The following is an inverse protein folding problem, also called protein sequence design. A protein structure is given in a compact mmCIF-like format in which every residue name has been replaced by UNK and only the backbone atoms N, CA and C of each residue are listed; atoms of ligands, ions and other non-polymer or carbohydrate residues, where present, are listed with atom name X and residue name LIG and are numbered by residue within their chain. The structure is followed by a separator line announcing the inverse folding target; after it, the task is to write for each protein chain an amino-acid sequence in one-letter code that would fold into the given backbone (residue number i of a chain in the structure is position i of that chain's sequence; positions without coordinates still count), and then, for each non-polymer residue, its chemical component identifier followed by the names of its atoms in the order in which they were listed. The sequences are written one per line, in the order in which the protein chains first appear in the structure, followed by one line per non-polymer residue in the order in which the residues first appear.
data_IF_924742222976
#
_entry.id   IF_924742222976
#
_cell.length_a   1.000
_cell.length_b   1.000
_cell.length_c   1.000
_cell.angle_alpha   90.00
_cell.angle_beta   90.00
_cell.angle_gamma   90.00
#
_symmetry.space_group_name_H-M   'P 1'
#
loop_
_entity.id
_entity.type
_entity.pdbx_description
1 polymer ?
#
# COMPACT_ATOMS: atom_id res chain seq x y z
N UNK A 1 14.05 -7.61 0.40
CA UNK A 1 14.71 -9.35 0.24
C UNK A 1 13.65 -9.91 -0.33
N UNK A 2 14.67 -11.11 -0.98
CA UNK A 2 13.51 -11.87 -2.11
C UNK A 2 12.65 -13.03 -1.05
N UNK A 3 13.37 -12.99 0.28
CA UNK A 3 12.90 -14.33 1.10
C UNK A 3 11.23 -13.73 2.19
N UNK A 4 11.01 -12.10 1.98
CA UNK A 4 10.05 -12.23 2.56
C UNK A 4 8.27 -12.14 1.64
N UNK A 5 7.73 -12.79 1.91
CA UNK A 5 6.44 -12.59 0.80
C UNK A 5 5.41 -11.60 1.20
N UNK A 6 5.14 -11.21 -0.21
CA UNK A 6 4.29 -9.48 0.25
C UNK A 6 2.89 -10.15 -0.53
N UNK A 7 1.71 -10.27 0.42
CA UNK A 7 0.66 -10.44 0.23
C UNK A 7 -0.36 -9.12 -0.14
N UNK A 8 -0.86 -9.39 -1.36
CA UNK A 8 -1.46 -8.57 -2.40
C UNK A 8 -3.19 -8.58 -2.11
N UNK A 9 -3.33 -9.70 -1.54
CA UNK A 9 -5.11 -9.82 -1.09
C UNK A 9 -5.10 -9.41 0.15
N UNK A 10 -6.19 -8.36 0.34
CA UNK A 10 -7.18 -7.44 0.99
C UNK A 10 -8.19 -8.44 1.53
N UNK A 11 -8.35 -9.28 1.60
CA UNK A 11 -9.19 -10.41 1.46
C UNK A 11 -8.99 -11.26 2.85
N UNK A 12 -7.88 -11.86 2.76
CA UNK A 12 -6.51 -12.81 3.37
C UNK A 12 -6.45 -11.64 5.38
N UNK A 13 -6.31 -10.44 5.26
CA UNK A 13 -6.12 -9.65 6.53
C UNK A 13 -8.07 -9.27 6.96
N UNK A 14 -8.81 -9.66 6.55
CA UNK A 14 -10.38 -10.20 7.29
C UNK A 14 -10.31 -10.70 8.45
N UNK A 15 -10.99 -10.33 9.47
CA UNK A 15 -10.97 -11.38 11.02
C UNK A 15 -11.35 -12.42 10.65
N UNK A 16 -10.68 -13.28 10.90
CA UNK A 16 -11.13 -14.60 11.31
C UNK A 16 -12.20 -14.93 11.44
N UNK A 17 -13.29 -14.63 12.56
CA UNK A 17 -14.38 -14.64 13.17
C UNK A 17 -15.66 -14.23 12.13
N UNK A 18 -15.36 -13.52 11.14
CA UNK A 18 -15.91 -12.39 10.20
C UNK A 18 -17.16 -14.07 9.49
N UNK A 19 -18.61 -13.35 9.41
CA UNK A 19 -19.45 -14.46 8.73
C UNK A 19 -18.80 -14.81 6.90
N UNK A 20 -18.42 -13.70 6.42
CA UNK A 20 -18.14 -13.47 4.77
C UNK A 20 -16.45 -14.30 5.24
N UNK A 21 -15.72 -14.21 6.02
CA UNK A 21 -14.43 -15.06 6.50
C UNK A 21 -14.74 -16.53 6.29
N UNK A 22 -15.63 -16.95 7.01
CA UNK A 22 -16.11 -18.13 7.78
C UNK A 22 -16.75 -18.84 6.17
N UNK A 23 -17.47 -17.85 6.08
CA UNK A 23 -18.39 -18.73 4.27
C UNK A 23 -17.38 -19.01 3.45
N UNK A 24 -16.23 -18.22 3.12
CA UNK A 24 -15.28 -18.29 2.28
C UNK A 24 -14.40 -19.65 2.67
N UNK A 25 -14.05 -20.00 3.74
CA UNK A 25 -13.67 -21.08 4.34
C UNK A 25 -14.22 -22.66 4.00
N UNK A 26 -15.57 -22.56 4.11
CA UNK A 26 -16.99 -23.51 3.74
C UNK A 26 -17.08 -23.48 2.52
N UNK A 27 -17.02 -22.76 1.40
CA UNK A 27 -16.82 -22.77 0.05
C UNK A 27 -15.96 -23.39 -0.31
N UNK A 28 -14.22 -22.48 -0.03
CA UNK A 28 -13.70 -23.36 -0.44
C UNK A 28 -13.22 -24.81 0.03
N UNK A 29 -13.71 -25.62 1.51
CA UNK A 29 -13.77 -26.63 1.55
C UNK A 29 -14.45 -27.61 0.49
N UNK A 30 -15.76 -26.97 0.77
CA UNK A 30 -16.99 -27.91 0.00
C UNK A 30 -17.06 -27.98 -1.39
N UNK A 31 -16.52 -26.99 -2.50
CA UNK A 31 -16.58 -26.98 -3.67
C UNK A 31 -15.82 -26.80 -4.44
N UNK A 32 -15.57 -27.57 -5.47
CA UNK A 32 -14.55 -27.31 -6.22
C UNK A 32 -14.44 -26.72 -7.26
N UNK A 33 -14.04 -25.70 -8.23
CA UNK A 33 -13.67 -25.49 -9.20
C UNK A 33 -13.83 -23.33 -8.79
N UNK A 34 -13.19 -23.12 -7.47
CA UNK A 34 -12.92 -22.00 -6.91
C UNK A 34 -14.60 -20.76 -7.13
N UNK A 35 -14.33 -19.43 -6.81
CA UNK A 35 -15.51 -18.29 -6.68
C UNK A 35 -14.28 -17.64 -8.16
N UNK A 36 -15.81 -17.50 -9.08
CA UNK A 36 -15.08 -16.51 -10.36
C UNK A 36 -14.78 -15.30 -9.62
N UNK A 37 -13.64 -14.64 -10.20
CA UNK A 37 -12.65 -13.82 -9.80
C UNK A 37 -12.57 -13.04 -10.45
N UNK A 38 -12.74 -13.02 -11.82
CA UNK A 38 -12.36 -12.43 -13.31
C UNK A 38 -13.53 -12.33 -14.11
N UNK A 39 -14.03 -11.17 -14.82
CA UNK A 39 -14.55 -10.58 -15.98
C UNK A 39 -13.65 -10.43 -17.19
N UNK A 40 -13.88 -10.95 -18.25
CA UNK A 40 -13.34 -11.09 -19.52
C UNK A 40 -14.43 -10.37 -20.19
N UNK A 41 -13.99 -9.34 -21.49
CA UNK A 41 -14.70 -8.57 -22.57
C UNK A 41 -13.84 -8.87 -23.34
N UNK A 42 -14.75 -9.29 -25.03
CA UNK A 42 -14.31 -9.68 -26.20
C UNK A 42 -15.14 -8.95 -26.84
N UNK A 43 -15.19 -8.01 -27.70
CA UNK A 43 -15.72 -6.89 -29.02
C UNK A 43 -15.68 -7.77 -30.52
N UNK A 44 -17.44 -7.12 -30.48
CA UNK A 44 -16.74 -7.64 -32.29
C UNK A 44 -16.99 -8.95 -32.80
N UNK A 45 -17.49 -9.79 -31.61
CA UNK A 45 -17.50 -11.16 -31.83
C UNK A 45 -18.43 -12.26 -32.48
N UNK A 46 -18.79 -13.10 -32.81
CA UNK A 46 -19.49 -13.97 -33.26
C UNK A 46 -19.36 -14.98 -32.23
N UNK A 47 -20.56 -16.11 -31.83
CA UNK A 47 -20.62 -16.74 -31.57
C UNK A 47 -19.58 -18.26 -31.87
N UNK A 48 -19.74 -18.17 -32.65
CA UNK A 48 -18.47 -19.36 -32.86
C UNK A 48 -17.22 -19.01 -32.48
N UNK A 49 -16.82 -17.38 -32.48
CA UNK A 49 -15.39 -16.64 -32.04
C UNK A 49 -15.42 -16.45 -30.84
N UNK A 50 -16.60 -16.44 -30.11
CA UNK A 50 -16.82 -16.51 -28.98
C UNK A 50 -16.36 -17.81 -28.34
N UNK A 51 -16.86 -18.94 -28.40
CA UNK A 51 -16.42 -20.00 -27.94
C UNK A 51 -14.76 -20.61 -28.33
N UNK A 52 -14.64 -20.31 -29.41
CA UNK A 52 -12.71 -20.85 -29.89
C UNK A 52 -12.27 -19.70 -28.74
N UNK A 53 -12.37 -18.42 -28.35
CA UNK A 53 -12.01 -17.18 -27.01
C UNK A 53 -12.46 -18.03 -25.38
N UNK A 54 -13.27 -19.01 -25.40
CA UNK A 54 -13.43 -19.57 -24.30
C UNK A 54 -12.71 -20.81 -23.88
N UNK A 55 -12.53 -21.34 -25.08
CA UNK A 55 -11.49 -22.12 -24.90
C UNK A 55 -9.60 -21.78 -24.62
N UNK A 56 -9.60 -21.15 -25.37
CA UNK A 56 -8.03 -20.30 -25.55
C UNK A 56 -7.83 -20.19 -24.51
N UNK A 57 -8.88 -19.27 -23.11
CA UNK A 57 -8.92 -19.02 -22.12
C UNK A 57 -8.87 -20.04 -21.24
N UNK A 58 -9.43 -20.66 -21.12
CA UNK A 58 -9.42 -22.19 -20.24
C UNK A 58 -8.12 -23.09 -20.54
N UNK A 59 -6.94 -23.28 -22.04
CA UNK A 59 -6.26 -23.54 -21.83
C UNK A 59 -4.77 -22.96 -21.28
N UNK A 60 -5.22 -21.70 -20.55
CA UNK A 60 -4.10 -20.70 -19.65
C UNK A 60 -3.65 -21.53 -18.51
N UNK A 61 -2.44 -21.90 -18.06
CA UNK A 61 -2.28 -22.01 -16.81
C UNK A 61 -2.66 -21.27 -15.49
N UNK A 62 -2.88 -21.93 -14.84
CA UNK A 62 -3.96 -21.39 -13.44
C UNK A 62 -5.33 -20.64 -13.79
N UNK A 63 -6.05 -20.98 -15.45
CA UNK A 63 -7.57 -21.11 -15.25
C UNK A 63 -7.90 -22.24 -14.59
N UNK A 64 -8.92 -22.09 -13.47
CA UNK A 64 -9.58 -22.99 -13.40
C UNK A 64 -11.17 -23.49 -14.07
N UNK A 65 -11.97 -22.36 -14.34
CA UNK A 65 -12.72 -22.48 -14.78
C UNK A 65 -13.14 -21.34 -15.97
N UNK A 66 -13.97 -21.02 -16.83
CA UNK A 66 -14.59 -20.24 -17.46
C UNK A 66 -15.47 -20.71 -17.80
N UNK A 67 -16.81 -19.86 -17.58
CA UNK A 67 -18.13 -19.55 -17.76
C UNK A 67 -18.65 -18.61 -18.91
N UNK A 68 -19.36 -18.99 -19.75
CA UNK A 68 -19.87 -18.43 -20.82
C UNK A 68 -21.37 -18.91 -20.91
N UNK A 69 -22.33 -18.58 -22.45
CA UNK A 69 -23.13 -18.44 -22.43
C UNK A 69 -23.98 -20.17 -22.96
N UNK A 70 -22.68 -20.70 -23.63
CA UNK A 70 -22.97 -22.70 -23.83
C UNK A 70 -23.24 -23.44 -22.78
N UNK A 71 -22.30 -22.99 -21.17
CA UNK A 71 -22.82 -23.37 -19.92
C UNK A 71 -24.98 -23.37 -19.75
N UNK A 72 -24.98 -22.07 -20.09
CA UNK A 72 -26.47 -21.53 -19.78
C UNK A 72 -27.67 -22.04 -20.64
N UNK A 73 -27.33 -21.98 -21.96
CA UNK A 73 -28.20 -22.22 -23.07
C UNK A 73 -27.61 -23.13 -24.23
N UNK A 74 -28.10 -23.67 -24.86
CA UNK A 74 -27.85 -24.69 -26.00
C UNK A 74 -27.70 -23.48 -26.82
N UNK A 75 -26.56 -23.31 -27.81
CA UNK A 75 -25.69 -22.28 -28.61
C UNK A 75 -26.05 -22.79 -30.07
N UNK A 76 -25.95 -23.68 -30.05
CA UNK A 76 -26.94 -24.52 -31.22
C UNK A 76 -27.89 -23.94 -32.10
N UNK A 77 -29.27 -23.35 -31.17
CA UNK A 77 -30.27 -22.64 -31.02
C UNK A 77 -30.07 -21.17 -31.72
N UNK A 78 -30.76 -20.69 -32.64
CA UNK A 78 -30.69 -19.26 -32.57
C UNK A 78 -30.86 -18.58 -31.48
N UNK A 79 -30.14 -17.79 -31.38
CA UNK A 79 -30.16 -16.77 -30.32
C UNK A 79 -31.72 -15.85 -29.98
N UNK A 80 -32.29 -15.83 -30.97
CA UNK A 80 -33.39 -15.33 -30.88
C UNK A 80 -34.77 -16.03 -30.41
N UNK A 81 -34.34 -17.50 -30.70
CA UNK A 81 -35.21 -18.12 -29.96
C UNK A 81 -35.69 -18.81 -28.51
N UNK A 82 -34.19 -18.23 -27.71
CA UNK A 82 -33.99 -18.08 -26.34
C UNK A 82 -33.90 -17.15 -25.26
N UNK A 83 -33.86 -17.45 -24.28
CA UNK A 83 -34.58 -16.39 -23.11
C UNK A 83 -33.45 -15.58 -23.14
N UNK A 84 -34.23 -14.06 -23.59
CA UNK A 84 -33.35 -12.55 -23.99
C UNK A 84 -32.29 -12.52 -22.62
N UNK A 85 -33.09 -12.77 -21.11
CA UNK A 85 -32.48 -12.04 -20.57
C UNK A 85 -31.07 -12.81 -19.68
N UNK A 86 -31.05 -14.08 -20.08
CA UNK A 86 -30.11 -14.93 -20.14
C UNK A 86 -28.83 -14.60 -21.29
N UNK A 87 -29.59 -14.81 -22.64
CA UNK A 87 -28.60 -14.57 -23.67
C UNK A 87 -27.80 -12.96 -23.27
N UNK A 88 -28.66 -11.95 -23.05
CA UNK A 88 -27.92 -10.91 -22.52
C UNK A 88 -27.18 -10.27 -21.33
N UNK A 89 -26.82 -11.52 -20.34
CA UNK A 89 -26.09 -11.48 -19.69
C UNK A 89 -24.72 -12.03 -20.00
N UNK A 90 -24.69 -12.69 -21.18
CA UNK A 90 -23.20 -13.18 -21.06
C UNK A 90 -22.99 -12.64 -23.05
N UNK A 91 -23.75 -12.08 -23.96
CA UNK A 91 -23.63 -11.41 -25.12
C UNK A 91 -24.60 -10.92 -25.73
N UNK A 92 -23.95 -9.61 -26.30
CA UNK A 92 -24.65 -8.36 -25.89
C UNK A 92 -23.96 -7.24 -26.79
N UNK A 93 -24.59 -6.88 -28.09
CA UNK A 93 -24.32 -5.84 -28.61
C UNK A 93 -22.86 -6.60 -29.34
N UNK A 94 -22.90 -7.86 -30.00
CA UNK A 94 -21.62 -8.46 -30.34
C UNK A 94 -20.75 -8.82 -29.35
N UNK A 95 -21.01 -7.97 -28.22
CA UNK A 95 -19.75 -8.64 -27.41
C UNK A 95 -20.25 -9.69 -26.61
N UNK A 96 -18.89 -10.56 -26.05
CA UNK A 96 -19.13 -11.68 -25.27
C UNK A 96 -18.39 -11.55 -23.89
N UNK A 97 -19.13 -12.02 -22.59
CA UNK A 97 -18.80 -11.45 -21.42
C UNK A 97 -18.52 -13.07 -20.92
N UNK A 98 -17.20 -13.04 -20.64
CA UNK A 98 -16.67 -14.42 -19.70
C UNK A 98 -16.31 -14.16 -18.85
N UNK A 99 -16.87 -15.51 -18.01
CA UNK A 99 -16.64 -14.99 -16.19
C UNK A 99 -15.46 -15.97 -15.92
N UNK A 100 -14.34 -16.02 -15.63
CA UNK A 100 -13.41 -16.41 -15.60
C UNK A 100 -12.86 -16.88 -13.74
N UNK A 101 -12.73 -18.12 -13.36
CA UNK A 101 -11.87 -18.04 -12.06
C UNK A 101 -10.26 -18.24 -12.53
N UNK A 102 -9.67 -18.06 -12.01
CA UNK A 102 -8.07 -17.54 -11.66
C UNK A 102 -7.26 -17.89 -10.26
N UNK A 103 -6.54 -19.21 -10.89
CA UNK A 103 -5.97 -19.38 -9.20
C UNK A 103 -5.24 -18.59 -8.72
N UNK A 104 -5.20 -18.32 -7.14
CA UNK A 104 -4.56 -17.30 -6.41
C UNK A 104 -2.77 -17.29 -6.64
N UNK A 105 -2.64 -18.88 -6.67
CA UNK A 105 -0.87 -18.73 -7.14
C UNK A 105 -0.61 -18.48 -8.31
N UNK A 106 -1.27 -18.76 -9.44
CA UNK A 106 -1.04 -18.16 -10.83
C UNK A 106 -1.74 -16.93 -11.45
N UNK A 107 -2.18 -16.22 -10.27
CA UNK A 107 -3.30 -15.21 -10.94
C UNK A 107 -2.20 -14.06 -11.88
N UNK A 108 -0.86 -13.54 -11.42
CA UNK A 108 -0.11 -12.65 -12.38
C UNK A 108 -0.02 -13.35 -13.76
N UNK A 109 0.45 -14.73 -13.73
CA UNK A 109 0.86 -15.21 -14.97
C UNK A 109 -0.40 -15.45 -15.97
N UNK A 110 -1.49 -15.89 -15.46
CA UNK A 110 -3.01 -16.03 -15.98
C UNK A 110 -3.22 -14.37 -16.48
N UNK A 111 -3.50 -13.82 -15.64
CA UNK A 111 -4.24 -12.69 -16.09
C UNK A 111 -3.29 -11.54 -17.08
N UNK A 112 -1.94 -12.02 -17.37
CA UNK A 112 -0.73 -10.86 -18.18
C UNK A 112 -0.88 -11.96 -19.35
N UNK A 113 -1.29 -13.71 -19.67
CA UNK A 113 -1.59 -14.34 -20.82
C UNK A 113 -3.07 -14.05 -21.16
N UNK A 114 -4.15 -13.89 -20.35
CA UNK A 114 -5.44 -13.55 -20.87
C UNK A 114 -5.67 -12.14 -21.33
N UNK A 115 -4.89 -11.14 -21.11
CA UNK A 115 -4.63 -9.59 -21.35
C UNK A 115 -3.80 -9.73 -23.22
N UNK A 116 -3.05 -10.54 -23.08
CA UNK A 116 -2.18 -10.71 -24.48
C UNK A 116 -2.95 -11.57 -25.57
N UNK A 117 -3.82 -12.71 -25.28
CA UNK A 117 -4.40 -13.20 -25.91
C UNK A 117 -6.08 -12.27 -26.16
N UNK A 118 -6.18 -11.69 -25.64
CA UNK A 118 -8.13 -10.83 -25.82
C UNK A 118 -7.31 -9.49 -26.28
N UNK A 119 -6.13 -8.66 -26.24
CA UNK A 119 -5.32 -7.40 -26.95
C UNK A 119 -6.07 -5.90 -26.27
N UNK A 120 -5.35 -5.18 -26.43
CA UNK A 120 -5.83 -3.73 -26.01
C UNK A 120 -6.93 -2.74 -26.05
N UNK A 121 -7.72 -3.91 -27.17
CA UNK A 121 -9.30 -3.50 -27.54
C UNK A 121 -10.27 -3.90 -26.84
N UNK A 122 -10.02 -5.22 -26.38
CA UNK A 122 -10.68 -6.05 -25.33
C UNK A 122 -10.84 -5.81 -23.90
N UNK A 123 -11.44 -5.81 -22.24
CA UNK A 123 -11.56 -5.58 -21.03
C UNK A 123 -11.32 -5.87 -20.42
N UNK A 124 -10.87 -6.01 -18.88
CA UNK A 124 -11.05 -7.00 -17.98
C UNK A 124 -11.06 -6.19 -16.58
N UNK A 125 -11.75 -7.23 -15.94
CA UNK A 125 -11.73 -6.41 -14.99
C UNK A 125 -12.46 -7.80 -13.68
N UNK A 126 -12.38 -7.68 -12.59
CA UNK A 126 -12.82 -8.13 -11.65
C UNK A 126 -11.42 -8.15 -10.24
N UNK A 127 -11.82 -9.11 -9.26
CA UNK A 127 -10.67 -9.37 -7.84
C UNK A 127 -9.30 -9.96 -8.06
N UNK A 128 -9.74 -10.57 -9.28
CA UNK A 128 -8.28 -11.18 -9.63
C UNK A 128 -7.22 -10.12 -10.79
N UNK A 129 -7.80 -9.41 -11.45
CA UNK A 129 -7.31 -8.30 -12.28
C UNK A 129 -7.15 -7.16 -11.80
N UNK A 130 -7.82 -6.76 -10.34
CA UNK A 130 -7.13 -5.57 -9.52
C UNK A 130 -5.87 -5.61 -8.86
N UNK A 131 -5.93 -7.10 -8.38
CA UNK A 131 -5.04 -7.64 -7.64
C UNK A 131 -3.39 -7.87 -8.18
N UNK A 132 -3.86 -8.36 -9.75
CA UNK A 132 -2.56 -8.67 -10.51
C UNK A 132 -1.79 -6.98 -10.49
N UNK A 133 -2.53 -6.10 -11.32
CA UNK A 133 -2.34 -4.61 -11.56
C UNK A 133 -1.58 -3.89 -10.59
N UNK A 134 -2.41 -4.03 -9.22
CA UNK A 134 -1.46 -3.51 -7.63
C UNK A 134 -0.56 -3.94 -7.27
N UNK A 135 -0.17 -5.44 -7.66
CA UNK A 135 0.83 -6.28 -7.66
C UNK A 135 2.11 -5.41 -8.50
N UNK A 136 1.88 -5.37 -9.28
CA UNK A 136 2.58 -4.94 -10.61
C UNK A 136 2.74 -3.20 -10.24
N UNK A 137 1.97 -2.77 -10.38
CA UNK A 137 2.01 -0.96 -9.77
C UNK A 137 3.08 -0.87 -8.77
N UNK A 138 2.73 -1.52 -7.58
CA UNK A 138 2.74 -1.19 -5.99
C UNK A 138 5.03 -1.38 -6.28
N UNK A 139 5.19 -2.07 -6.90
CA UNK A 139 6.64 -2.71 -7.16
C UNK A 139 7.52 -1.27 -7.70
N UNK A 140 6.67 -1.21 -8.69
CA UNK A 140 7.21 0.13 -9.82
C UNK A 140 6.77 1.24 -9.00
N UNK A 141 5.92 1.92 -8.14
CA UNK A 141 5.88 2.68 -7.67
C UNK A 141 6.32 3.73 -6.64
N UNK A 142 6.12 2.20 -5.68
CA UNK A 142 7.10 2.32 -4.28
C UNK A 142 8.70 2.75 -4.70
N UNK A 143 9.22 2.01 -5.72
CA UNK A 143 10.48 2.60 -5.93
C UNK A 143 10.37 4.01 -6.20
N UNK A 144 9.84 4.51 -6.96
CA UNK A 144 9.90 5.92 -7.37
C UNK A 144 9.22 6.94 -6.48
N UNK A 145 8.28 6.64 -5.52
CA UNK A 145 7.85 6.70 -4.43
C UNK A 145 9.14 7.32 -3.88
N UNK A 146 9.61 6.42 -3.37
CA UNK A 146 10.52 6.45 -2.32
C UNK A 146 12.25 6.90 -3.38
N UNK A 147 12.61 6.91 -4.68
CA UNK A 147 13.94 7.49 -4.83
C UNK A 147 13.43 9.52 -5.01
N UNK A 148 11.94 9.74 -4.74
CA UNK A 148 11.05 11.32 -5.05
C UNK A 148 11.80 11.39 -3.19
N UNK A 149 11.41 10.71 -2.65
CA UNK A 149 11.03 11.17 -1.04
C UNK A 149 12.56 10.84 -0.73
N UNK A 150 14.01 9.95 -1.20
CA UNK A 150 15.50 10.52 -0.65
C UNK A 150 15.83 12.28 -1.29
N UNK A 151 15.52 12.28 -2.43
CA UNK A 151 15.80 13.76 -3.20
C UNK A 151 14.97 14.86 -2.58
N UNK A 152 14.01 14.33 -1.96
CA UNK A 152 13.42 15.66 -1.45
C UNK A 152 14.09 15.89 0.39
N UNK A 153 14.31 14.65 1.02
CA UNK A 153 14.94 14.54 1.81
C UNK A 153 16.10 15.27 2.00
N UNK A 154 17.06 14.52 1.01
CA UNK A 154 18.72 15.40 0.36
C UNK A 154 18.27 16.73 0.54
N UNK A 155 17.19 17.66 -0.32
CA UNK A 155 17.13 18.73 -0.32
C UNK A 155 17.00 19.34 1.20
N UNK A 156 16.16 19.19 1.50
CA UNK A 156 15.55 19.72 3.36
C UNK A 156 16.98 19.37 4.06
N UNK A 157 17.94 18.26 3.89
CA UNK A 157 19.08 18.63 4.76
C UNK A 157 20.30 19.14 4.35
N UNK A 158 20.31 19.64 2.85
CA UNK A 158 21.12 20.34 2.27
C UNK A 158 20.75 21.91 3.23
N UNK A 159 19.50 22.42 2.98
CA UNK A 159 18.72 24.07 3.56
C UNK A 159 19.39 23.44 5.06
N UNK A 160 19.30 22.66 5.86
CA UNK A 160 19.35 22.60 7.22
C UNK A 160 20.36 22.31 8.18
N UNK A 161 21.59 22.00 7.48
CA UNK A 161 22.23 21.19 7.56
C UNK A 161 23.84 22.40 7.73
N UNK A 162 25.08 22.23 8.39
CA UNK A 162 26.08 23.71 8.24
C UNK A 162 26.93 22.75 7.02
N UNK A 163 27.58 21.49 6.50
CA UNK A 163 28.29 21.17 6.12
C UNK A 163 27.37 20.22 5.13
N UNK A 164 28.61 19.85 4.02
CA UNK A 164 27.87 19.38 2.15
C UNK A 164 27.62 17.51 3.13
N UNK A 165 28.64 17.62 3.84
CA UNK A 165 28.71 15.66 4.31
C UNK A 165 27.96 15.26 5.27
N UNK A 166 27.12 16.43 5.97
CA UNK A 166 26.19 15.74 7.31
C UNK A 166 25.03 15.21 6.33
N UNK A 167 24.52 15.67 4.87
CA UNK A 167 22.81 15.11 4.84
C UNK A 167 23.38 13.58 4.25
N UNK A 168 24.68 13.09 3.92
CA UNK A 168 25.12 12.23 3.11
C UNK A 168 25.34 11.28 4.34
N UNK A 169 25.84 11.78 5.49
CA UNK A 169 25.84 11.01 6.78
C UNK A 169 24.22 10.51 7.02
N UNK A 170 23.59 11.15 7.79
CA UNK A 170 22.15 11.35 7.57
C UNK A 170 21.45 10.12 6.93
N UNK A 171 21.43 10.40 5.27
CA UNK A 171 21.02 9.09 4.95
C UNK A 171 21.49 8.06 4.53
N UNK A 172 23.06 7.87 4.94
CA UNK A 172 23.95 6.37 4.88
C UNK A 172 23.22 6.00 6.46
N UNK A 173 22.92 6.31 7.76
CA UNK A 173 22.11 5.92 8.89
C UNK A 173 20.77 5.92 8.67
N UNK A 174 19.79 6.77 7.95
CA UNK A 174 18.94 6.09 7.57
C UNK A 174 19.03 4.89 6.75
N UNK A 175 19.89 4.54 5.59
CA UNK A 175 19.95 3.60 4.97
C UNK A 175 19.97 2.21 5.63
N UNK A 176 21.15 2.21 6.52
CA UNK A 176 21.18 1.19 7.22
C UNK A 176 19.90 0.62 8.13
N UNK A 177 19.40 1.84 8.73
CA UNK A 177 18.37 1.23 9.54
C UNK A 177 17.12 0.35 8.38
N UNK A 178 16.98 1.57 7.66
CA UNK A 178 16.23 0.55 6.66
C UNK A 178 16.15 -0.77 6.36
N UNK A 179 18.02 -0.97 5.78
CA UNK A 179 18.38 -2.35 5.43
C UNK A 179 18.21 -3.28 6.76
N UNK A 180 18.16 -2.72 7.62
CA UNK A 180 18.01 -3.92 9.07
C UNK A 180 16.71 -4.09 9.46
N UNK A 181 15.78 -2.95 9.18
CA UNK A 181 13.84 -3.27 8.98
C UNK A 181 13.50 -4.11 7.98
N UNK A 182 14.10 -4.28 6.51
CA UNK A 182 13.48 -5.06 5.40
C UNK A 182 14.10 -6.45 6.10
N UNK A 183 15.19 -5.98 6.08
CA UNK A 183 16.36 -7.85 6.35
C UNK A 183 14.99 -8.73 7.82
N UNK A 184 15.17 -7.82 8.78
CA UNK A 184 14.29 -8.43 10.00
C UNK A 184 12.89 -8.52 9.51
N UNK A 185 12.48 -8.20 8.31
CA UNK A 185 10.74 -8.72 8.36
C UNK A 185 10.49 -9.93 7.89
N UNK A 186 11.68 -11.01 8.00
CA UNK A 186 11.92 -12.32 7.49
C UNK A 186 11.03 -12.88 8.82
N UNK A 187 11.04 -12.23 9.97
CA UNK A 187 10.48 -12.59 10.92
C UNK A 187 9.14 -13.09 11.09
N UNK A 188 8.10 -12.18 10.08
CA UNK A 188 6.98 -12.00 9.99
C UNK A 188 6.39 -13.05 8.78
N UNK A 189 7.23 -13.31 8.15
CA UNK A 189 7.17 -14.80 7.12
C UNK A 189 6.47 -13.75 5.97
N UNK A 190 5.31 -13.61 6.13
CA UNK A 190 4.29 -12.77 4.96
C UNK A 190 3.86 -11.56 5.91
N UNK A 191 4.37 -10.10 4.68
CA UNK A 191 3.53 -9.14 4.99
C UNK A 191 2.88 -8.32 4.01
N UNK A 192 2.13 -7.40 4.53
CA UNK A 192 0.61 -6.96 3.48
C UNK A 192 1.85 -6.07 2.44
N UNK A 193 1.03 -5.68 1.51
CA UNK A 193 1.71 -4.87 0.72
C UNK A 193 1.35 -3.24 1.09
N UNK A 194 0.29 -3.33 2.01
CA UNK A 194 0.22 -1.53 2.81
C UNK A 194 1.39 -1.71 3.28
N UNK A 195 1.86 -2.74 4.15
CA UNK A 195 2.94 -2.40 5.00
C UNK A 195 4.25 -2.31 4.44
N UNK A 196 4.52 -2.83 3.44
CA UNK A 196 5.44 -3.26 2.35
C UNK A 196 5.48 -1.71 1.85
N UNK A 197 4.85 -1.50 1.21
CA UNK A 197 4.71 0.16 1.02
C UNK A 197 5.06 1.20 1.64
N UNK A 198 4.45 1.33 2.74
CA UNK A 198 4.50 2.58 3.50
C UNK A 198 5.45 2.37 4.79
N UNK A 199 5.99 1.15 4.75
CA UNK A 199 7.07 0.34 6.16
C UNK A 199 8.34 1.63 5.90
N UNK A 200 8.87 1.28 4.39
CA UNK A 200 10.79 1.95 4.18
C UNK A 200 9.97 3.96 4.39
N UNK A 201 9.03 4.17 3.45
CA UNK A 201 8.95 5.48 3.25
C UNK A 201 8.74 6.22 4.82
N UNK A 202 7.53 5.49 5.37
CA UNK A 202 7.50 5.88 6.79
C UNK A 202 8.82 6.02 8.22
N UNK A 203 9.39 4.88 7.64
CA UNK A 203 10.55 4.66 8.65
C UNK A 203 11.50 6.25 7.97
N UNK A 204 11.76 6.25 6.75
CA UNK A 204 12.90 7.53 6.26
C UNK A 204 12.03 8.66 6.75
N UNK A 205 10.93 9.04 6.92
CA UNK A 205 10.27 10.23 7.79
C UNK A 205 10.60 10.14 9.22
N UNK A 206 10.03 9.14 9.69
CA UNK A 206 10.08 9.28 11.08
C UNK A 206 11.75 9.19 11.99
N UNK A 207 12.65 8.70 10.99
CA UNK A 207 14.12 8.34 11.38
C UNK A 207 14.73 9.25 11.22
N UNK A 208 14.45 10.52 10.20
CA UNK A 208 15.36 11.66 9.64
C UNK A 208 15.52 12.67 11.07
N UNK A 209 14.18 12.74 11.32
CA UNK A 209 14.36 13.60 12.89
C UNK A 209 15.30 13.33 14.13
N UNK A 210 15.51 12.16 14.08
CA UNK A 210 16.32 11.48 15.38
C UNK A 210 17.71 11.63 14.75
N UNK A 211 17.91 11.87 13.64
CA UNK A 211 19.63 11.38 13.28
C UNK A 211 20.24 13.01 13.30
N UNK A 212 18.99 14.03 12.57
CA UNK A 212 19.27 15.34 12.62
C UNK A 212 19.43 16.35 13.75
N UNK A 213 18.60 15.53 14.73
CA UNK A 213 19.00 15.97 16.59
C UNK A 213 20.13 16.02 16.57
N UNK A 214 20.81 14.42 16.49
CA UNK A 214 21.70 14.34 17.39
C UNK A 214 23.11 15.23 16.57
N UNK A 215 23.17 15.47 15.40
CA UNK A 215 24.31 15.84 14.67
C UNK A 215 24.05 17.62 14.91
N UNK A 216 23.07 17.63 15.03
CA UNK A 216 23.07 19.69 15.48
C UNK A 216 23.17 19.86 16.75
N UNK A 217 22.74 18.56 17.57
CA UNK A 217 23.49 18.88 19.22
C UNK A 217 25.07 18.86 19.12
N UNK A 218 25.38 17.72 18.13
CA UNK A 218 26.91 18.01 18.64
C UNK A 218 27.45 19.15 17.35
N UNK A 219 26.71 19.47 17.05
CA UNK A 219 27.52 20.73 15.96
C UNK A 219 27.69 22.18 17.01
N UNK A 220 26.20 22.23 17.89
CA UNK A 220 26.18 23.44 18.75
C UNK A 220 27.12 23.08 20.05
N UNK A 221 27.69 21.59 20.40
CA UNK A 221 28.87 21.56 21.91
C UNK A 221 29.56 21.81 21.05
N UNK A 222 30.24 21.67 20.04
CA UNK A 222 31.39 22.07 18.57
C UNK A 222 31.78 23.93 18.83
N UNK A 223 30.32 24.06 18.89
CA UNK A 223 30.21 25.71 18.49
C UNK A 223 30.61 26.26 20.08
N UNK A 224 30.25 25.67 20.65
CA UNK A 224 30.14 26.52 22.11
C UNK A 224 31.71 26.00 22.96
N UNK A 225 31.91 24.87 22.50
CA UNK A 225 33.31 24.70 23.20
C UNK A 225 34.23 24.19 21.83
N UNK A 226 34.90 24.81 21.32
CA UNK A 226 36.32 24.94 20.00
C UNK A 226 37.18 23.95 20.77
N UNK A 227 37.71 24.09 21.71
CA UNK A 227 38.88 23.40 22.86
C UNK A 227 38.39 21.87 23.10
N UNK A 228 37.44 21.74 23.19
CA UNK A 228 36.49 20.36 23.16
C UNK A 228 37.19 19.37 22.64
N UNK A 229 37.43 18.17 22.61
CA UNK A 229 37.51 16.87 21.41
C UNK A 229 36.31 16.53 21.37
N UNK A 230 36.22 16.20 19.89
CA UNK A 230 35.26 15.55 18.96
C UNK A 230 34.49 14.70 19.45
N UNK A 231 34.82 13.65 20.19
CA UNK A 231 34.29 12.51 21.32
C UNK A 231 33.51 12.93 22.49
N UNK A 232 34.18 13.83 23.33
CA UNK A 232 33.91 14.68 24.19
C UNK A 232 32.08 15.23 24.08
N UNK A 233 32.34 16.07 22.68
CA UNK A 233 31.17 17.04 22.56
C UNK A 233 29.88 15.82 21.59
N UNK A 234 30.49 14.58 21.27
CA UNK A 234 29.92 13.78 20.91
C UNK A 234 28.88 13.07 22.05
N UNK A 235 29.87 12.62 23.14
CA UNK A 235 29.32 12.15 24.35
C UNK A 235 28.05 12.83 25.24
N UNK A 236 28.50 14.54 25.18
CA UNK A 236 27.50 15.82 25.46
C UNK A 236 26.32 15.40 24.89
N UNK A 237 26.10 15.77 23.52
CA UNK A 237 25.45 15.20 22.55
C UNK A 237 24.43 14.46 23.01
N UNK A 238 24.98 13.21 23.15
CA UNK A 238 24.32 12.33 23.44
C UNK A 238 23.40 12.17 25.00
N UNK A 239 24.16 13.14 25.48
CA UNK A 239 23.98 12.79 26.76
C UNK A 239 22.45 13.88 27.21
N UNK A 240 22.70 15.02 26.10
CA UNK A 240 21.65 15.96 25.82
C UNK A 240 20.71 15.40 25.36
N UNK A 241 20.70 14.85 24.22
CA UNK A 241 19.19 14.21 23.15
C UNK A 241 18.87 13.05 23.31
N UNK A 242 19.37 12.28 24.55
CA UNK A 242 19.07 11.00 24.83
C UNK A 242 17.82 11.26 25.22
N UNK A 243 17.42 11.63 26.12
CA UNK A 243 15.83 12.09 27.00
C UNK A 243 14.61 12.41 25.72
N UNK A 244 14.82 13.38 24.63
CA UNK A 244 14.21 14.29 23.92
C UNK A 244 13.73 13.02 22.92
N UNK A 245 14.64 12.37 22.18
CA UNK A 245 14.93 11.09 21.01
C UNK A 245 14.19 9.81 21.78
N UNK A 246 14.06 9.85 22.92
CA UNK A 246 13.68 8.48 23.16
C UNK A 246 12.09 8.51 23.43
N UNK A 247 11.74 9.67 23.80
CA UNK A 247 10.55 9.79 24.57
C UNK A 247 9.88 9.99 23.09
N UNK A 248 9.75 10.92 22.17
CA UNK A 248 9.78 11.11 20.92
C UNK A 248 9.53 9.64 19.97
N UNK A 249 10.59 8.70 19.87
CA UNK A 249 11.01 7.75 19.49
C UNK A 249 9.56 6.79 19.83
N UNK A 250 9.64 6.55 21.46
CA UNK A 250 9.06 5.55 22.32
C UNK A 250 6.87 6.23 22.18
N UNK A 251 6.71 6.98 21.78
CA UNK A 251 5.70 8.10 22.11
C UNK A 251 5.14 6.98 20.40
N UNK A 252 6.17 7.21 19.42
CA UNK A 252 5.81 6.75 18.19
C UNK A 252 5.97 5.18 18.40
N UNK A 253 6.73 4.87 18.74
CA UNK A 253 6.33 3.13 19.01
C UNK A 253 5.07 2.55 19.84
N UNK A 254 5.10 3.51 20.74
CA UNK A 254 3.38 2.94 21.11
C UNK A 254 2.17 3.43 20.31
N UNK A 255 2.29 4.73 19.57
CA UNK A 255 1.23 4.84 18.23
C UNK A 255 1.33 3.68 17.42
N UNK A 256 2.42 3.09 17.22
CA UNK A 256 1.90 1.92 16.36
C UNK A 256 1.80 0.63 16.90
N UNK A 257 2.15 0.84 18.23
CA UNK A 257 1.84 -0.79 18.17
C UNK A 257 0.33 -0.56 19.05
N UNK A 258 -0.37 0.33 19.05
CA UNK A 258 -1.47 0.51 19.29
C UNK A 258 -2.88 0.26 18.52
N UNK A 259 -2.17 -0.13 16.96
CA UNK A 259 -2.60 -0.47 15.71
C UNK A 259 -2.91 -2.57 15.66
N UNK A 260 -1.94 -2.80 16.88
CA UNK A 260 -1.94 -4.23 17.00
C UNK A 260 -3.46 -4.62 18.00
N UNK A 261 -4.28 -3.81 18.37
CA UNK A 261 -5.33 -3.87 19.01
C UNK A 261 -6.65 -4.10 17.99
N UNK A 262 -6.26 -3.43 16.82
CA UNK A 262 -7.17 -3.38 15.38
C UNK A 262 -7.76 -5.06 15.19
N UNK A 263 -8.95 -5.26 15.11
CA UNK A 263 -9.42 -6.96 14.80
C UNK A 263 -9.18 -7.28 13.25
N UNK A 264 -9.15 -6.06 12.24
CA UNK A 264 -8.43 -6.34 10.63
C UNK A 264 -7.40 -6.12 10.81
N UNK A 265 -6.90 -7.59 10.58
CA UNK A 265 -5.23 -8.04 10.09
C UNK A 265 -4.20 -6.86 9.82
N UNK A 266 -4.29 -6.05 8.94
CA UNK A 266 -3.16 -4.80 8.39
C UNK A 266 -3.35 -4.18 9.37
N UNK A 267 -4.00 -3.54 10.68
CA UNK A 267 -3.25 -3.01 11.63
C UNK A 267 -2.73 -3.82 12.66
N UNK A 268 -2.64 -5.15 13.15
CA UNK A 268 -1.19 -5.88 13.74
C UNK A 268 -0.16 -5.98 12.36
N UNK A 269 -0.31 -6.25 11.50
CA UNK A 269 0.49 -6.75 10.73
C UNK A 269 1.50 -4.73 10.41
N UNK A 270 0.80 -3.84 9.84
CA UNK A 270 1.34 -2.52 9.49
C UNK A 270 2.16 -2.20 10.99
N UNK A 271 1.26 -2.03 12.11
CA UNK A 271 1.58 -1.39 13.96
C UNK A 271 3.17 -1.95 14.11
N UNK A 272 2.77 -3.48 13.80
CA UNK A 272 4.74 -4.72 14.36
C UNK A 272 5.35 -3.68 13.46
N UNK A 273 5.57 -3.42 12.02
CA UNK A 273 6.22 -3.55 11.16
C UNK A 273 6.76 -2.54 11.60
N UNK A 274 6.11 -1.72 11.59
CA UNK A 274 6.65 0.35 11.64
C UNK A 274 6.82 0.68 13.24
N UNK A 275 6.40 -0.22 14.05
CA UNK A 275 7.02 -0.31 15.51
C UNK A 275 8.80 -0.54 15.69
N UNK A 276 8.61 -1.67 14.91
CA UNK A 276 10.02 -2.61 15.16
C UNK A 276 11.00 -1.27 14.25
N UNK A 277 10.83 -1.33 12.60
CA UNK A 277 11.53 -0.06 12.16
C UNK A 277 11.57 1.01 12.78
N UNK A 278 11.16 1.87 13.93
CA UNK A 278 11.19 2.57 14.97
C UNK A 278 12.30 2.53 15.72
N UNK A 279 12.10 1.42 16.25
CA UNK A 279 13.19 0.68 17.46
C UNK A 279 14.84 0.84 16.78
N UNK A 280 14.77 -0.40 15.45
CA UNK A 280 15.47 -0.11 14.56
C UNK A 280 16.55 0.92 14.47
N UNK A 281 15.35 2.17 14.42
CA UNK A 281 16.04 3.41 14.10
C UNK A 281 16.80 4.16 14.91
N UNK A 282 16.22 3.86 16.25
CA UNK A 282 16.59 4.73 17.59
C UNK A 282 18.10 3.97 17.36
N UNK A 283 17.96 2.11 18.28
CA UNK A 283 19.14 1.55 18.31
C UNK A 283 20.66 2.32 16.75
N UNK A 284 19.86 2.82 15.40
CA UNK A 284 21.17 3.25 14.46
C UNK A 284 21.43 4.32 15.07
N UNK A 285 20.76 5.25 15.87
CA UNK A 285 20.78 6.65 15.79
C UNK A 285 21.71 6.49 17.33
N UNK A 286 21.71 6.05 17.99
CA UNK A 286 22.68 5.66 19.02
C UNK A 286 23.56 5.34 19.24
N UNK A 287 23.64 4.17 18.24
CA UNK A 287 25.34 3.28 17.70
C UNK A 287 25.77 3.78 16.55
N UNK A 288 25.07 3.63 15.76
CA UNK A 288 25.90 3.79 14.48
C UNK A 288 26.05 5.40 13.84
N UNK A 289 25.10 6.02 13.78
CA UNK A 289 25.49 7.83 13.73
C UNK A 289 26.75 8.38 14.73
N UNK A 290 26.67 7.87 16.06
CA UNK A 290 27.83 8.57 16.71
C UNK A 290 29.16 8.48 15.86
N UNK A 291 29.11 7.10 15.71
CA UNK A 291 30.40 6.29 15.11
C UNK A 291 30.95 6.85 13.69
N UNK A 292 30.05 7.05 13.18
CA UNK A 292 30.13 7.41 11.60
C UNK A 292 30.43 8.52 11.69
N UNK A 293 29.33 9.91 12.52
CA UNK A 293 29.79 11.06 12.24
C UNK A 293 31.23 11.48 13.02
N UNK A 294 31.95 10.71 14.05
CA UNK A 294 33.31 10.82 14.40
C UNK A 294 33.96 10.31 13.63
N UNK A 295 33.81 8.96 12.54
CA UNK A 295 34.78 8.85 11.67
C UNK A 295 34.92 9.97 10.22
N UNK A 296 33.90 10.49 10.28
CA UNK A 296 33.49 11.42 9.10
C UNK A 296 34.06 13.00 9.55
N UNK A 297 34.00 13.28 11.03
CA UNK A 297 34.21 14.65 11.37
C UNK A 297 35.34 15.62 10.52
N UNK A 298 36.14 15.26 10.45
CA UNK A 298 37.46 15.68 9.61
C UNK A 298 36.80 16.09 7.87
N UNK A 299 36.42 15.66 7.70
CA UNK A 299 35.14 16.19 6.39
C UNK A 299 33.97 16.83 6.35
N UNK A 300 33.53 16.77 7.58
CA UNK A 300 32.42 17.50 8.02
C UNK A 300 32.97 19.00 8.16
N UNK A 301 34.17 19.54 9.08
CA UNK A 301 34.77 20.58 9.42
C UNK A 301 35.32 21.22 7.76
N UNK A 302 36.02 20.71 7.04
CA UNK A 302 36.29 21.00 6.06
C UNK A 302 35.36 21.17 4.80
N UNK A 303 33.95 20.70 5.15
CA UNK A 303 32.83 21.11 3.94
C UNK A 303 31.90 21.99 4.49
N UNK A 304 32.11 22.75 5.84
CA UNK A 304 31.48 23.59 6.37
C UNK A 304 30.74 24.66 5.63
N UNK A 305 29.91 25.31 5.24
CA UNK A 305 29.17 26.02 4.91
C UNK A 305 28.76 26.94 5.75
N UNK A 306 28.32 28.65 5.18
CA UNK A 306 27.55 29.15 5.83
C UNK A 306 25.73 28.99 5.66
N UNK A 307 24.99 29.22 6.92
CA UNK A 307 23.30 28.28 7.23
C UNK A 307 22.84 29.21 5.78
N UNK A 308 22.25 27.89 4.87
CA UNK A 308 21.40 28.50 3.78
C UNK A 308 20.12 29.25 4.36
N UNK A 309 19.39 28.88 5.41
CA UNK A 309 18.16 29.78 6.19
C UNK A 309 18.67 30.59 6.70
N UNK A 310 17.97 31.70 6.61
CA UNK A 310 17.98 32.95 7.64
C UNK A 310 17.63 32.70 9.04
N UNK A 311 18.36 33.79 9.58
CA UNK A 311 17.69 33.18 11.35
C UNK A 311 16.82 34.11 11.03
N UNK A 312 15.17 33.27 11.87
CA UNK A 312 13.87 33.54 12.00
C UNK A 312 13.32 34.16 13.09
N UNK A 313 14.57 35.25 13.58
CA UNK A 313 14.66 36.02 14.86
C UNK A 313 13.13 37.17 15.18
N UNK A 314 12.30 37.45 14.08
CA UNK A 314 11.35 38.26 13.97
C UNK A 314 10.62 37.08 13.72
N UNK A 315 10.30 35.88 13.06
CA UNK A 315 9.15 35.06 13.23
C UNK A 315 8.94 34.79 14.31
N UNK A 316 9.67 34.20 15.52
CA UNK A 316 9.45 34.27 16.78
C UNK A 316 8.32 35.16 17.60
N UNK A 317 9.39 36.44 16.96
CA UNK A 317 8.25 37.46 17.67
C UNK A 317 6.88 37.87 17.18
N UNK A 318 6.63 37.30 15.84
CA UNK A 318 4.97 37.44 15.23
C UNK A 318 4.40 36.26 15.51
N UNK A 319 4.86 34.51 15.59
CA UNK A 319 4.20 34.09 16.44
C UNK A 319 3.78 34.39 17.93
N UNK A 320 4.72 34.62 18.98
CA UNK A 320 4.25 35.16 19.77
C UNK A 320 2.95 36.48 20.10
N UNK A 321 3.17 36.96 18.78
CA UNK A 321 1.81 38.22 19.03
C UNK A 321 0.38 37.47 18.65
N UNK A 322 0.21 36.04 17.71
CA UNK A 322 -0.33 35.90 17.23
C UNK A 322 -1.08 34.14 17.49
N UNK A 323 -0.44 34.05 19.10
CA UNK A 323 -0.46 32.85 19.46
C UNK A 323 -1.69 32.58 19.89
N UNK A 324 -2.19 33.71 20.75
CA UNK A 324 -3.69 33.52 21.39
C UNK A 324 -4.31 33.49 20.29
N UNK A 325 -4.59 34.58 19.24
CA UNK A 325 -5.51 34.11 18.13
C UNK A 325 -5.76 33.10 17.54
N UNK A 326 -4.46 32.40 17.19
CA UNK A 326 -4.36 31.63 16.25
C UNK A 326 -5.16 30.22 16.88
N UNK A 327 -4.46 30.49 18.64
CA UNK A 327 -5.26 28.87 19.36
C UNK A 327 -6.69 29.28 19.38
N UNK A 328 -7.17 30.57 19.60
CA UNK A 328 -8.48 30.80 19.55
C UNK A 328 -9.88 30.26 17.85
N UNK A 329 -8.79 30.54 16.97
CA UNK A 329 -9.22 30.30 15.76
C UNK A 329 -9.37 29.24 15.40
N UNK A 330 -8.17 27.95 15.64
CA UNK A 330 -7.77 26.58 15.76
C UNK A 330 -9.10 26.31 16.74
N UNK A 331 -9.56 26.57 17.97
CA UNK A 331 -10.49 26.23 18.95
C UNK A 331 -11.83 26.18 17.98
N UNK A 332 -12.03 27.03 17.34
CA UNK A 332 -13.02 27.52 16.83
C UNK A 332 -13.67 26.75 15.23
N UNK A 333 -12.56 26.23 14.41
CA UNK A 333 -12.24 25.48 13.57
C UNK A 333 -12.36 23.87 13.58
N UNK A 334 -12.13 23.27 15.35
CA UNK A 334 -12.35 22.25 15.57
C UNK A 334 -13.62 21.54 15.38
N UNK A 335 -14.69 22.45 15.98
CA UNK A 335 -16.01 22.30 15.75
C UNK A 335 -16.38 21.52 14.31
N UNK A 336 -16.31 22.55 13.10
CA UNK A 336 -16.55 22.28 11.98
C UNK A 336 -15.87 21.15 11.17
N UNK A 337 -14.81 20.69 11.89
CA UNK A 337 -13.47 19.96 11.04
C UNK A 337 -14.30 18.91 11.63
N UNK A 338 -14.62 18.62 13.05
CA UNK A 338 -14.89 17.27 13.15
C UNK A 338 -16.80 16.78 13.02
N UNK A 339 -17.30 18.03 12.85
CA UNK A 339 -18.67 17.54 12.19
C UNK A 339 -18.37 17.26 10.33
N UNK A 340 -17.65 17.94 9.81
CA UNK A 340 -17.64 17.21 8.43
C UNK A 340 -16.41 16.22 8.33
N UNK A 341 -15.84 15.35 9.80
CA UNK A 341 -14.88 14.12 9.67
C UNK A 341 -16.30 12.94 9.66
N UNK A 342 -17.27 13.33 10.13
CA UNK A 342 -18.40 12.44 9.73
C UNK A 342 -19.33 12.55 8.63
N UNK A 343 -19.46 13.36 7.84
CA UNK A 343 -19.50 12.80 6.64
C UNK A 343 -18.46 11.94 5.42
N UNK A 344 -17.50 12.13 5.39
CA UNK A 344 -16.53 11.06 5.06
C UNK A 344 -17.41 9.83 4.81
N UNK A 345 -17.63 9.95 3.22
CA UNK A 345 -17.55 8.09 2.71
C UNK A 345 -16.27 7.43 2.65
N UNK A 346 -16.46 6.26 3.11
CA UNK A 346 -15.38 5.11 2.97
C UNK A 346 -15.75 4.02 2.20
N UNK A 347 -14.88 3.97 1.43
CA UNK A 347 -15.00 3.04 0.08
C UNK A 347 -14.03 1.55 0.46
N UNK A 348 -14.65 0.98 0.76
CA UNK A 348 -14.12 -0.85 0.78
C UNK A 348 -14.28 -1.69 -0.16
N UNK A 349 -13.38 -2.10 -0.61
CA UNK A 349 -13.11 -2.71 -1.94
C UNK A 349 -12.16 -2.34 -3.28
N UNK A 350 -11.85 -3.53 -4.01
CA UNK A 350 -10.65 -2.81 -5.16
C UNK A 350 -11.41 -2.31 -6.15
N UNK A 351 -12.89 -2.20 -6.41
CA UNK A 351 -13.44 -1.27 -7.43
C UNK A 351 -13.31 -0.06 -7.08
N UNK A 352 -12.39 0.62 -6.23
CA UNK A 352 -12.29 1.88 -6.07
C UNK A 352 -10.81 1.95 -5.85
N UNK A 353 -10.12 0.91 -5.61
CA UNK A 353 -8.50 1.29 -5.45
C UNK A 353 -8.15 2.21 -6.93
N UNK A 354 -8.70 1.76 -8.35
CA UNK A 354 -7.79 2.35 -9.40
C UNK A 354 -8.76 3.67 -9.97
N UNK A 355 -8.07 4.88 -10.39
CA UNK A 355 -8.78 5.63 -10.70
C UNK A 355 -9.28 5.36 -12.32
N UNK A 356 -10.47 6.38 -12.99
CA UNK A 356 -11.34 6.29 -13.79
C UNK A 356 -10.14 6.26 -14.96
N UNK A 357 -9.08 7.04 -15.16
CA UNK A 357 -8.14 7.56 -15.73
C UNK A 357 -7.03 6.15 -16.31
N UNK A 358 -7.23 5.01 -15.34
CA UNK A 358 -6.43 3.88 -15.33
C UNK A 358 -7.29 2.91 -16.29
N UNK A 359 -6.20 1.91 -17.14
CA UNK A 359 -6.57 0.90 -17.78
C UNK A 359 -7.71 0.33 -17.35
N UNK A 360 -7.49 -0.41 -16.20
CA UNK A 360 -8.73 -1.28 -15.15
C UNK A 360 -9.51 -0.25 -14.59
N UNK A 361 -9.94 0.84 -14.74
CA UNK A 361 -10.98 1.61 -14.77
C UNK A 361 -11.75 2.16 -15.55
N UNK A 362 -11.15 2.45 -16.99
CA UNK A 362 -11.41 2.28 -18.47
C UNK A 362 -12.45 0.75 -18.43
N UNK A 363 -11.63 -0.13 -18.60
CA UNK A 363 -11.87 -1.83 -18.82
C UNK A 363 -13.03 -2.26 -17.91
N UNK A 364 -13.10 -1.98 -16.58
CA UNK A 364 -14.44 -1.76 -15.42
C UNK A 364 -15.85 -0.74 -16.30
N UNK A 365 -14.92 0.02 -16.48
CA UNK A 365 -16.44 1.01 -16.78
C UNK A 365 -17.05 0.48 -18.28
N UNK A 366 -16.42 0.17 -18.97
CA UNK A 366 -17.02 -0.48 -20.46
C UNK A 366 -16.98 -1.54 -20.45
N UNK A 367 -17.45 -2.42 -19.38
CA UNK A 367 -18.06 -3.79 -19.12
C UNK A 367 -19.31 -3.50 -18.31
N UNK A 368 -19.22 -2.40 -17.35
CA UNK A 368 -20.22 -2.08 -16.89
C UNK A 368 -21.38 -1.28 -17.44
N UNK A 369 -20.98 -0.46 -18.72
CA UNK A 369 -21.75 -0.16 -19.84
C UNK A 369 -22.16 -0.86 -20.59
N UNK A 370 -21.85 -2.07 -20.89
CA UNK A 370 -22.32 -3.02 -21.97
C UNK A 370 -23.28 -3.89 -21.24
N UNK A 371 -22.79 -4.61 -19.89
CA UNK A 371 -23.20 -5.54 -19.09
C UNK A 371 -24.50 -5.16 -18.16
N UNK A 372 -24.09 -3.92 -17.38
CA UNK A 372 -24.26 -3.65 -16.03
C UNK A 372 -23.50 -3.65 -15.16
N UNK A 373 -23.58 -3.43 -14.06
CA UNK A 373 -22.80 -3.49 -12.63
C UNK A 373 -23.09 -5.02 -12.07
N UNK A 374 -22.49 -5.84 -11.95
CA UNK A 374 -22.57 -6.87 -11.57
C UNK A 374 -21.15 -7.48 -10.10
N UNK A 375 -21.80 -6.65 -8.87
CA UNK A 375 -21.15 -7.16 -8.20
C UNK A 375 -21.70 -8.84 -7.58
N UNK A 376 -20.69 -9.90 -8.01
CA UNK A 376 -21.02 -11.29 -7.65
C UNK A 376 -21.45 -11.77 -6.05
N UNK A 377 -22.48 -11.98 -5.86
CA UNK A 377 -22.92 -12.85 -4.75
C UNK A 377 -23.10 -13.89 -4.56
N UNK A 378 -22.48 -14.67 -3.34
CA UNK A 378 -22.47 -16.32 -3.57
C UNK A 378 -22.95 -16.43 -2.65
N UNK A 379 -24.25 -17.12 -2.38
CA UNK A 379 -25.09 -17.52 -1.04
C UNK A 379 -24.85 -19.41 -0.90
N UNK A 380 -24.65 -19.31 0.31
CA UNK A 380 -24.85 -20.69 0.98
C UNK A 380 -26.05 -21.19 1.43
N UNK A 381 -26.37 -22.31 0.56
CA UNK A 381 -27.84 -22.94 1.24
C UNK A 381 -27.77 -24.07 1.50
N UNK A 382 -28.30 -25.00 2.44
CA UNK A 382 -28.37 -26.62 2.87
C UNK A 382 -29.18 -27.24 2.06
N UNK A 383 -28.05 -28.00 1.46
CA UNK A 383 -28.71 -29.48 0.74
C UNK A 383 -30.14 -29.97 0.71
N UNK A 384 -30.96 -29.89 -0.23
CA UNK A 384 -32.29 -30.63 0.27
C UNK A 384 -33.87 -29.78 0.31
N UNK A 385 -33.57 -28.39 0.37
CA UNK A 385 -34.84 -27.75 0.27
C UNK A 385 -35.33 -26.71 -0.75
N UNK A 386 -35.46 -27.42 -1.85
CA UNK A 386 -35.57 -26.66 -3.12
C UNK A 386 -36.75 -24.98 -3.13
N UNK A 387 -38.01 -25.38 -2.39
CA UNK A 387 -38.75 -24.81 -2.07
C UNK A 387 -38.40 -22.90 -0.88
N UNK A 388 -37.27 -23.61 -0.48
CA UNK A 388 -36.60 -22.13 0.01
C UNK A 388 -35.36 -21.89 -1.14
N UNK A 389 -34.95 -22.51 -1.77
CA UNK A 389 -33.69 -21.92 -2.72
C UNK A 389 -34.94 -21.42 -3.56
N UNK A 390 -36.25 -21.44 -4.01
CA UNK A 390 -36.60 -20.74 -5.34
C UNK A 390 -37.23 -19.67 -4.15
N UNK A 391 -37.04 -19.47 -2.81
CA UNK A 391 -37.71 -17.48 -2.28
C UNK A 391 -36.24 -17.14 -2.21
N UNK A 392 -35.00 -17.62 -2.65
CA UNK A 392 -33.81 -16.52 -2.75
C UNK A 392 -33.68 -15.80 -3.56
#
# INVERSE_FOLDING_TARGET
SRAVQVDYDINDYLPPDSPSTTALDVMNGAFTGGIPNMRVMVRDVTVPEALDYKEKIAAIDGVEAVTWLDDSLDVTVPLQMQDTATVETYYKDNCALFTVTVEDANRLEAVAAIQDLIGEDNALAGTAVSTAVATNSTVTEVAKIAAIAVVYVLFILILTTDSWVEPVLVLAGLGVAILLNNGTNLIFGTISFVTNAAGSILQLAVSLDYSVFLIHRFAECRAENPDASPEDCMVDALCKSTSSILSSGLTTVIGFLALVLMQFRIGPDLGLALAKGVVLSLVTVFTFMPALTLACYPWMDKTHHKPLLPRFDKFGRFVSRIMLPAALALAVLMVPSYLASNNNEYYYGAAHMFGANTRLGEDTAAIEETFGKSDTWVVLVPEGDTAQQEKL
#
